data_IF_299469454065
#
_entry.id   IF_299469454065
#
_cell.length_a   1.000
_cell.length_b   1.000
_cell.length_c   1.000
_cell.angle_alpha   90.00
_cell.angle_beta   90.00
_cell.angle_gamma   90.00
#
_symmetry.space_group_name_H-M   'P 1'
#
loop_
_entity.id
_entity.type
_entity.pdbx_description
1 polymer ?
#
# COMPACT_ATOMS: atom_id res chain seq x y z
N UNK A 1 15.56 -2.71 6.77
CA UNK A 1 14.44 -2.03 7.32
C UNK A 1 14.66 -0.12 7.19
N UNK A 2 15.32 0.23 7.11
CA UNK A 2 15.78 1.73 6.98
C UNK A 2 15.14 2.05 6.23
N UNK A 3 15.19 1.84 4.46
CA UNK A 3 14.73 2.03 3.26
C UNK A 3 13.52 2.32 3.48
N UNK A 4 12.92 0.91 4.20
CA UNK A 4 10.98 0.53 3.76
C UNK A 4 10.73 2.03 4.68
N UNK A 5 11.16 2.36 5.88
CA UNK A 5 10.16 3.01 6.81
C UNK A 5 10.67 4.19 5.91
N UNK A 6 11.94 4.90 5.53
CA UNK A 6 12.10 6.48 5.29
C UNK A 6 10.92 6.35 3.77
N UNK A 7 10.97 5.18 2.63
CA UNK A 7 9.46 5.61 1.90
C UNK A 7 8.51 5.52 2.33
N UNK A 8 8.08 5.01 3.73
CA UNK A 8 6.87 5.13 4.40
C UNK A 8 6.52 6.36 4.96
N UNK A 9 7.71 7.60 5.11
CA UNK A 9 7.71 8.81 5.59
C UNK A 9 7.40 9.82 4.16
N UNK A 10 8.21 9.16 2.87
CA UNK A 10 8.09 9.89 2.05
C UNK A 10 6.60 9.72 1.54
N UNK A 11 6.00 8.78 1.26
CA UNK A 11 4.22 8.39 1.04
C UNK A 11 3.44 9.51 1.86
N UNK A 12 3.47 8.80 3.27
CA UNK A 12 3.00 9.40 4.16
C UNK A 12 2.70 11.27 4.40
N UNK A 13 4.29 11.57 3.60
CA UNK A 13 4.25 13.18 3.50
C UNK A 13 3.59 14.09 2.58
N UNK A 14 3.19 12.67 1.73
CA UNK A 14 3.31 13.06 0.23
C UNK A 14 3.86 13.41 -0.80
N UNK A 15 5.53 13.60 -0.44
CA UNK A 15 6.60 13.38 -1.28
C UNK A 15 6.64 12.88 -2.31
N UNK A 16 6.14 11.23 -2.38
CA UNK A 16 5.96 10.48 -3.14
C UNK A 16 4.80 9.61 -3.04
N UNK A 17 4.05 9.08 -4.53
CA UNK A 17 3.00 8.27 -4.92
C UNK A 17 2.91 7.47 -4.62
N UNK A 18 2.44 6.60 -4.57
CA UNK A 18 2.80 4.88 -4.26
C UNK A 18 2.24 4.50 -5.70
N UNK A 19 2.04 5.25 -7.12
CA UNK A 19 1.90 5.32 -7.85
C UNK A 19 3.25 4.76 -8.64
N UNK A 20 4.81 5.06 -8.14
CA UNK A 20 5.77 4.62 -8.30
C UNK A 20 6.00 3.40 -8.05
N UNK A 21 5.32 2.12 -6.93
CA UNK A 21 5.13 0.76 -7.17
C UNK A 21 4.64 0.22 -8.72
N UNK A 22 4.24 1.06 -9.93
CA UNK A 22 3.79 0.13 -11.00
C UNK A 22 5.37 -0.30 -11.72
N UNK A 23 6.54 0.02 -10.79
CA UNK A 23 7.47 -0.35 -11.67
C UNK A 23 8.25 -1.50 -11.13
N UNK A 24 6.99 -2.48 -10.10
CA UNK A 24 7.07 -3.71 -9.30
C UNK A 24 5.81 -3.98 -9.77
N UNK A 25 5.74 -5.83 -10.60
CA UNK A 25 4.70 -6.05 -10.36
C UNK A 25 4.20 -6.71 -8.84
N UNK A 26 3.30 -6.15 -8.31
CA UNK A 26 3.23 -6.81 -6.67
C UNK A 26 2.46 -8.43 -6.59
N UNK A 27 1.60 -8.43 -7.93
CA UNK A 27 1.36 -9.64 -8.25
C UNK A 27 1.56 -10.88 -8.47
N UNK A 28 3.05 -10.76 -9.63
CA UNK A 28 3.48 -11.63 -9.71
C UNK A 28 4.52 -12.00 -9.09
N UNK A 29 4.14 -13.34 -8.71
CA UNK A 29 4.92 -14.71 -7.86
C UNK A 29 6.57 -14.52 -8.31
N UNK A 30 6.64 -14.49 -9.66
CA UNK A 30 8.02 -14.73 -10.27
C UNK A 30 9.02 -13.63 -9.73
N UNK A 31 8.75 -12.65 -9.38
CA UNK A 31 9.03 -11.38 -9.36
C UNK A 31 9.16 -10.94 -7.92
N UNK A 32 8.49 -11.78 -6.91
CA UNK A 32 8.51 -11.75 -5.74
C UNK A 32 9.81 -12.43 -5.15
N UNK A 33 10.65 -12.25 -5.04
CA UNK A 33 11.98 -12.99 -4.31
C UNK A 33 11.66 -12.36 -2.51
N UNK A 34 12.31 -13.33 -2.17
CA UNK A 34 12.07 -13.24 -0.59
C UNK A 34 12.55 -12.09 -0.06
N UNK A 35 13.74 -11.32 -0.30
CA UNK A 35 14.39 -9.80 0.28
C UNK A 35 13.34 -9.01 -0.95
N UNK A 36 12.54 -8.99 -1.48
CA UNK A 36 11.61 -7.97 -1.99
C UNK A 36 10.80 -7.86 -1.48
N UNK A 37 9.68 -9.43 -1.13
CA UNK A 37 8.75 -9.43 0.00
C UNK A 37 8.84 -8.72 1.02
N UNK A 38 9.99 -9.15 1.47
CA UNK A 38 10.48 -8.41 3.26
C UNK A 38 10.35 -6.92 2.83
N UNK A 39 10.95 -5.93 2.15
CA UNK A 39 10.95 -5.10 2.09
C UNK A 39 9.72 -4.04 1.94
N UNK A 40 9.01 -4.65 0.82
CA UNK A 40 7.22 -4.41 0.87
C UNK A 40 6.66 -4.70 1.62
N UNK A 41 6.63 -5.45 2.51
CA UNK A 41 6.06 -5.89 3.50
C UNK A 41 6.16 -5.09 4.73
N UNK A 42 7.33 -4.69 4.95
CA UNK A 42 8.06 -3.68 5.90
C UNK A 42 7.26 -2.19 5.76
N UNK A 43 7.38 -2.06 4.11
CA UNK A 43 6.40 -0.92 4.08
C UNK A 43 5.46 -0.26 3.95
N UNK A 44 4.73 -1.55 3.58
CA UNK A 44 3.12 -1.74 3.76
C UNK A 44 2.76 -1.50 5.39
N UNK A 45 3.44 -2.38 5.54
CA UNK A 45 3.39 -2.34 7.74
C UNK A 45 3.26 -1.20 8.43
N UNK A 46 5.12 -0.50 7.96
CA UNK A 46 4.76 1.00 8.61
C UNK A 46 3.72 1.76 7.77
N UNK A 47 3.38 1.65 6.98
CA UNK A 47 2.06 2.52 6.03
C UNK A 47 1.16 2.79 6.98
N UNK A 48 0.76 1.16 7.20
CA UNK A 48 -0.60 0.83 7.97
C UNK A 48 -0.59 0.86 9.58
N UNK A 49 0.25 1.54 10.10
CA UNK A 49 0.70 1.84 11.67
C UNK A 49 0.22 3.22 11.97
N UNK A 50 0.52 4.39 10.56
CA UNK A 50 0.22 5.61 10.32
C UNK A 50 -1.54 5.58 11.00
N UNK A 51 -2.32 6.79 11.25
CA UNK A 51 -3.37 7.24 11.87
C UNK A 51 -4.52 6.91 10.46
N UNK A 52 -5.49 6.73 10.79
CA UNK A 52 -6.84 6.03 9.72
C UNK A 52 -6.61 7.40 8.42
N UNK A 53 -6.59 8.21 8.66
CA UNK A 53 -7.22 9.85 7.81
C UNK A 53 -5.56 9.73 6.89
N UNK A 54 -4.61 9.39 7.26
CA UNK A 54 -3.40 9.54 6.90
C UNK A 54 -2.88 8.16 5.84
N UNK A 55 -3.52 6.70 6.22
CA UNK A 55 -4.04 5.65 5.33
C UNK A 55 -4.68 6.10 4.59
N UNK A 56 -5.74 6.67 4.98
CA UNK A 56 -6.66 6.29 3.58
C UNK A 56 -6.50 7.68 2.23
N UNK A 57 -5.97 8.78 2.98
CA UNK A 57 -5.52 10.13 2.37
C UNK A 57 -4.32 8.86 1.07
N UNK A 58 -3.04 8.37 1.75
CA UNK A 58 -2.42 7.74 0.94
C UNK A 58 -2.79 6.95 -0.41
N UNK A 59 -3.96 6.06 0.01
CA UNK A 59 -4.29 5.03 -0.95
C UNK A 59 -4.83 5.60 -1.77
N UNK A 60 -5.93 6.73 -1.70
CA UNK A 60 -6.86 7.78 -1.98
C UNK A 60 -6.12 8.38 -3.37
N UNK A 61 -5.03 8.48 -3.12
CA UNK A 61 -4.17 9.29 -4.49
C UNK A 61 -4.10 8.58 -5.87
N UNK A 62 -4.18 7.37 -5.50
CA UNK A 62 -3.86 5.89 -6.69
C UNK A 62 -5.83 5.45 -7.08
N UNK A 63 -6.67 5.73 -6.44
CA UNK A 63 -8.01 5.72 -6.87
C UNK A 63 -8.33 6.03 -8.15
N UNK A 64 -9.55 5.24 -8.60
CA UNK A 64 -10.48 5.54 -9.72
C UNK A 64 -9.91 5.75 -11.13
N UNK A 65 -8.18 6.23 -10.96
CA UNK A 65 -7.28 6.19 -12.70
C UNK A 65 -7.49 4.87 -13.18
N UNK A 66 -7.87 4.72 -14.73
CA UNK A 66 -7.90 3.38 -14.84
C UNK A 66 -6.77 2.92 -15.15
N UNK A 67 -5.33 3.48 -15.21
CA UNK A 67 -4.51 2.96 -15.24
C UNK A 67 -3.34 2.86 -14.10
N UNK A 68 -4.65 2.68 -12.86
CA UNK A 68 -3.99 2.16 -12.16
C UNK A 68 -4.72 0.66 -11.30
N UNK A 69 -5.30 0.31 -11.90
CA UNK A 69 -6.12 -1.00 -11.51
C UNK A 69 -5.33 -1.67 -11.31
N UNK A 70 -4.55 -2.29 -12.40
CA UNK A 70 -3.59 -3.46 -11.78
C UNK A 70 -2.40 -3.36 -10.62
N UNK A 71 -2.03 -2.17 -10.34
CA UNK A 71 -1.23 -1.59 -9.32
C UNK A 71 -2.42 -2.02 -8.23
N UNK A 72 -3.34 -1.63 -8.02
CA UNK A 72 -4.51 -1.14 -6.76
C UNK A 72 -4.59 -3.07 -6.62
N UNK A 73 -5.02 -3.95 -7.45
CA UNK A 73 -5.03 -5.02 -7.15
C UNK A 73 -3.91 -5.84 -6.89
N UNK A 74 -2.80 -5.05 -7.35
CA UNK A 74 -1.36 -6.34 -6.64
C UNK A 74 -1.18 -5.70 -5.28
N UNK A 75 -1.48 -4.57 -5.12
CA UNK A 75 -1.31 -4.02 -3.56
C UNK A 75 -2.44 -4.72 -2.88
N UNK A 76 -3.41 -4.81 -2.88
CA UNK A 76 -4.54 -5.78 -2.15
C UNK A 76 -3.63 -6.95 -2.49
N UNK A 77 -3.89 -7.83 -3.22
CA UNK A 77 -3.36 -8.69 -3.30
C UNK A 77 -2.19 -9.39 -2.11
N UNK A 78 -1.10 -8.25 -2.03
CA UNK A 78 -0.04 -8.27 -1.63
C UNK A 78 -0.11 -8.43 -0.20
N UNK A 79 -0.58 -7.07 0.09
CA UNK A 79 -1.03 -6.47 1.50
C UNK A 79 -1.50 -7.90 2.16
N UNK A 80 -2.77 -8.33 1.50
CA UNK A 80 -3.28 -9.41 2.11
C UNK A 80 -2.38 -10.81 2.35
N UNK A 81 -1.74 -11.12 1.92
CA UNK A 81 -1.11 -12.33 1.00
C UNK A 81 -0.08 -12.36 2.39
N UNK A 82 0.97 -10.74 2.82
CA UNK A 82 2.49 -11.13 2.97
C UNK A 82 2.34 -9.99 4.27
N UNK A 83 1.31 -9.30 4.55
CA UNK A 83 1.23 -8.70 5.43
C UNK A 83 0.40 -9.04 6.85
N UNK A 84 -1.01 -9.12 6.10
CA UNK A 84 -2.07 -9.05 7.07
C UNK A 84 -2.12 -10.57 7.49
N UNK A 85 -1.82 -12.16 6.68
CA UNK A 85 -1.24 -13.40 7.08
C UNK A 85 -0.09 -13.66 8.03
N UNK A 86 0.61 -12.47 8.38
CA UNK A 86 1.45 -12.52 9.40
C UNK A 86 1.42 -11.34 10.70
N UNK A 87 0.72 -10.76 10.45
CA UNK A 87 0.39 -9.52 11.55
C UNK A 87 -1.44 -9.10 11.85
N UNK A 88 -2.07 -10.15 11.88
CA UNK A 88 -3.78 -9.67 12.02
C UNK A 88 -3.63 -8.51 12.50
N UNK A 89 -3.00 -7.93 13.32
CA UNK A 89 -3.72 -6.41 14.29
C UNK A 89 -3.89 -5.56 13.25
N UNK A 90 -3.05 -5.19 11.80
CA UNK A 90 -3.19 -4.63 10.93
C UNK A 90 -4.75 -4.47 10.19
N UNK A 91 -5.53 -5.56 10.02
CA UNK A 91 -6.34 -5.99 9.22
C UNK A 91 -7.34 -4.74 9.36
N UNK A 92 -7.82 -3.98 10.44
CA UNK A 92 -8.54 -3.09 10.04
C UNK A 92 -7.81 -1.45 9.64
N UNK A 93 -6.77 -1.52 9.54
CA UNK A 93 -6.08 -0.78 8.77
C UNK A 93 -6.26 -1.32 7.08
N UNK A 94 -5.78 -2.20 6.82
CA UNK A 94 -6.17 -2.51 6.19
C UNK A 94 -7.44 -2.24 4.97
N UNK A 95 -8.32 -2.84 5.65
CA UNK A 95 -10.05 -2.16 5.45
C UNK A 95 -10.20 -0.97 4.94
N UNK A 96 -9.27 -0.07 6.01
CA UNK A 96 -9.81 1.25 5.42
C UNK A 96 -9.01 2.00 4.42
N UNK A 97 -7.69 1.07 4.11
CA UNK A 97 -7.05 1.27 2.57
C UNK A 97 -7.77 0.34 1.32
N UNK A 98 -8.18 -0.39 1.55
CA UNK A 98 -9.05 -0.96 0.52
C UNK A 98 -10.22 -0.72 0.48
N UNK A 99 -10.51 0.15 1.21
CA UNK A 99 -11.84 1.18 1.18
C UNK A 99 -11.52 2.14 0.01
N UNK A 100 -10.41 3.12 0.52
CA UNK A 100 -9.86 3.87 0.01
C UNK A 100 -9.48 3.94 -1.25
N UNK A 101 -8.98 2.67 -1.92
CA UNK A 101 -8.43 2.44 -2.93
C UNK A 101 -10.06 2.38 -4.05
N UNK A 102 -11.23 2.28 -3.47
CA UNK A 102 -12.07 1.96 -4.35
C UNK A 102 -13.24 3.53 -4.22
N UNK A 103 -12.58 4.71 -3.66
CA UNK A 103 -12.64 6.00 -3.07
C UNK A 103 -13.27 6.59 -4.39
N UNK A 104 -14.71 6.37 -5.29
CA UNK A 104 -15.47 7.06 -6.24
C UNK A 104 -15.75 8.66 -6.23
N UNK A 105 -15.51 9.52 -4.88
CA UNK A 105 -16.21 10.23 -4.78
C UNK A 105 -14.71 11.25 -4.91
N UNK A 106 -13.82 10.37 -4.82
CA UNK A 106 -12.16 11.06 -4.60
C UNK A 106 -12.01 12.70 -3.41
N UNK A 107 -12.72 11.85 -2.17
CA UNK A 107 -12.60 12.54 -1.33
C UNK A 107 -11.70 11.86 0.05
N UNK A 108 -10.74 13.49 0.25
CA UNK A 108 -9.63 13.02 1.52
C UNK A 108 -10.41 13.42 3.08
N UNK A 109 -10.07 12.50 3.40
CA UNK A 109 -10.51 12.86 4.99
C UNK A 109 -10.08 13.94 5.23
#
# INVERSE_FOLDING_TARGET
>A
MHLSKFVAEMVASFSLSLAVLKAVDLSDSSQLTPKRIMHFRMLFENILEFPEKLVWNIFTRIALLPEYESLRDGIVFFIRKYVIDSHQSLADKFKIAKKALNNVEGVIM
#
